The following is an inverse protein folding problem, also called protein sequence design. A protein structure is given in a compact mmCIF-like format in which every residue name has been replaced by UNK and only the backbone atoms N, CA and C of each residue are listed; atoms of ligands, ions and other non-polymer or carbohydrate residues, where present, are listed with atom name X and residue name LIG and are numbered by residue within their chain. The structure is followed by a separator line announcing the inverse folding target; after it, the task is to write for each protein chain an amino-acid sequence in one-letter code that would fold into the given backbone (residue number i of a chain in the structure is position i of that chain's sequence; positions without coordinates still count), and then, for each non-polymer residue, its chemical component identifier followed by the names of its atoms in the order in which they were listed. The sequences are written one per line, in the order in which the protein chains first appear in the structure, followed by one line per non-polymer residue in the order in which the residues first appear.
data_IF_155134969567
#
_entry.id   IF_155134969567
#
_cell.length_a   1.000
_cell.length_b   1.000
_cell.length_c   1.000
_cell.angle_alpha   90.00
_cell.angle_beta   90.00
_cell.angle_gamma   90.00
#
_symmetry.space_group_name_H-M   'P 1'
#
loop_
_entity.id
_entity.type
_entity.pdbx_description
1 polymer ?
#
# COMPACT_ATOMS: atom_id res chain seq x y z
N UNK A 1 -14.92 10.18 9.78
CA UNK A 1 -14.36 9.28 10.58
C UNK A 1 -15.19 8.34 10.68
N UNK A 2 -16.46 7.67 10.43
CA UNK A 2 -16.71 6.45 10.34
C UNK A 2 -16.82 5.47 9.40
N UNK A 3 -16.74 6.28 7.93
CA UNK A 3 -16.95 5.59 7.07
C UNK A 3 -15.38 4.49 6.76
N UNK A 4 -14.02 4.90 7.29
CA UNK A 4 -13.36 4.05 7.01
C UNK A 4 -13.43 3.00 8.03
N UNK A 5 -13.52 2.93 9.32
CA UNK A 5 -13.98 1.95 9.98
C UNK A 5 -14.83 0.51 9.53
N UNK A 6 -16.05 1.12 9.02
CA UNK A 6 -17.06 0.42 8.87
C UNK A 6 -16.74 -0.07 7.17
N UNK A 7 -15.92 0.21 6.39
CA UNK A 7 -15.18 -0.05 5.17
C UNK A 7 -14.30 -1.33 5.43
N UNK A 8 -12.96 -1.18 6.62
CA UNK A 8 -12.17 -2.00 7.16
C UNK A 8 -13.09 -3.20 7.70
N UNK A 9 -14.02 -3.21 8.98
CA UNK A 9 -15.12 -4.06 9.07
C UNK A 9 -15.59 -5.12 8.68
N UNK A 10 -16.06 -4.56 7.22
CA UNK A 10 -16.72 -4.97 6.14
C UNK A 10 -16.42 -5.69 5.43
N UNK A 11 -15.57 -4.87 5.01
CA UNK A 11 -13.84 -6.33 4.04
C UNK A 11 -13.66 -7.33 4.86
N UNK A 12 -13.01 -7.50 5.96
CA UNK A 12 -12.84 -8.07 6.83
C UNK A 12 -14.01 -9.67 6.99
N UNK A 13 -15.02 -8.94 7.48
CA UNK A 13 -15.76 -9.97 7.69
C UNK A 13 -16.50 -10.69 6.32
N UNK A 14 -16.56 -10.08 5.19
CA UNK A 14 -17.01 -10.30 3.61
C UNK A 14 -15.65 -11.50 2.95
N UNK A 15 -14.28 -11.47 3.67
CA UNK A 15 -13.19 -12.57 3.70
C UNK A 15 -13.27 -13.50 3.85
N UNK A 16 -13.81 -13.70 4.95
CA UNK A 16 -14.64 -14.85 5.89
C UNK A 16 -15.57 -15.69 5.79
N UNK A 17 -16.50 -14.81 5.18
CA UNK A 17 -17.69 -15.60 4.28
C UNK A 17 -17.13 -16.13 3.35
N UNK A 18 -16.11 -15.86 2.37
CA UNK A 18 -15.93 -16.64 1.18
C UNK A 18 -14.90 -17.57 1.32
N UNK A 19 -13.95 -17.36 2.62
CA UNK A 19 -13.20 -18.65 2.79
C UNK A 19 -14.25 -19.54 3.33
N UNK A 20 -15.60 -19.43 4.90
CA UNK A 20 -16.21 -20.17 5.00
C UNK A 20 -17.25 -20.97 3.36
N UNK A 21 -17.51 -19.91 2.95
CA UNK A 21 -17.77 -20.56 1.30
C UNK A 21 -16.74 -21.20 0.78
N UNK A 22 -15.73 -21.44 0.52
CA UNK A 22 -14.88 -21.84 -0.15
C UNK A 22 -14.22 -23.19 0.86
N UNK A 23 -14.60 -23.48 2.05
CA UNK A 23 -14.09 -24.19 2.87
C UNK A 23 -15.56 -25.47 2.50
N UNK A 24 -16.89 -25.18 2.43
CA UNK A 24 -18.03 -26.17 2.01
C UNK A 24 -17.50 -26.37 0.41
N UNK A 25 -16.86 -25.67 -0.46
CA UNK A 25 -16.83 -26.28 -1.67
C UNK A 25 -15.34 -24.94 -2.62
N UNK A 26 -14.31 -26.22 -2.67
CA UNK A 26 -13.29 -25.64 -3.09
C UNK A 26 -12.87 -25.65 -4.55
N UNK A 27 -13.77 -26.04 -5.25
CA UNK A 27 -13.72 -25.54 -6.25
C UNK A 27 -14.43 -24.45 -7.34
N UNK A 28 -14.98 -23.67 -6.42
CA UNK A 28 -15.37 -22.64 -6.95
C UNK A 28 -14.51 -21.53 -7.40
N UNK A 29 -14.18 -21.56 -8.69
CA UNK A 29 -13.29 -20.86 -9.17
C UNK A 29 -13.71 -19.49 -8.95
N UNK A 30 -15.15 -18.45 -9.07
CA UNK A 30 -15.79 -17.39 -9.18
C UNK A 30 -15.60 -17.00 -7.57
N UNK A 31 -15.88 -17.88 -6.72
CA UNK A 31 -15.40 -17.58 -5.45
C UNK A 31 -14.27 -17.16 -5.04
N UNK A 32 -13.54 -18.01 -5.33
CA UNK A 32 -12.19 -17.51 -4.87
C UNK A 32 -11.35 -16.31 -5.87
N UNK A 33 -11.80 -15.91 -7.00
CA UNK A 33 -12.46 -14.60 -7.51
C UNK A 33 -12.39 -13.39 -7.11
N UNK A 34 -13.78 -13.76 -6.59
CA UNK A 34 -14.27 -12.32 -5.62
C UNK A 34 -13.31 -12.45 -4.23
N UNK A 35 -12.86 -13.64 -3.69
CA UNK A 35 -12.50 -13.26 -2.74
C UNK A 35 -10.65 -12.91 -2.85
N UNK A 36 -10.29 -12.95 -4.03
CA UNK A 36 -8.93 -12.25 -3.82
C UNK A 36 -9.33 -10.66 -4.49
N UNK A 37 -10.08 -10.40 -5.19
CA UNK A 37 -10.71 -9.08 -5.16
C UNK A 37 -10.77 -8.42 -4.12
N UNK A 38 -11.49 -9.06 -2.69
CA UNK A 38 -11.84 -8.19 -1.77
C UNK A 38 -10.06 -8.40 -0.89
N UNK A 39 -9.52 -9.41 -0.96
CA UNK A 39 -8.11 -9.32 -0.52
C UNK A 39 -7.40 -8.41 -1.17
N UNK A 40 -7.18 -7.98 -2.40
CA UNK A 40 -6.42 -6.42 -3.17
C UNK A 40 -7.28 -5.52 -1.74
N UNK A 41 -8.11 -5.62 -2.03
CA UNK A 41 -9.21 -4.04 -1.74
C UNK A 41 -8.37 -3.77 -0.23
N UNK A 42 -8.16 -5.14 0.70
CA UNK A 42 -8.04 -4.88 2.28
C UNK A 42 -6.22 -4.80 2.01
N UNK A 43 -5.42 -4.54 1.09
CA UNK A 43 -4.23 -4.63 0.66
C UNK A 43 -3.68 -5.53 1.17
N UNK A 44 -3.98 -6.64 0.98
CA UNK A 44 -3.20 -8.17 1.48
C UNK A 44 -3.03 -8.60 -0.26
N UNK A 45 -2.46 -7.96 -0.92
CA UNK A 45 -2.15 -8.52 -2.54
C UNK A 45 -1.51 -9.70 -2.79
N UNK A 46 -0.37 -9.77 -1.63
CA UNK A 46 0.46 -10.96 -1.46
C UNK A 46 -0.61 -12.65 -1.79
N UNK A 47 -1.68 -12.20 -0.25
CA UNK A 47 -2.64 -13.51 -0.53
C UNK A 47 -3.57 -13.47 -1.94
N UNK A 48 -4.11 -12.29 -2.41
CA UNK A 48 -4.87 -12.61 -3.24
C UNK A 48 -4.04 -13.11 -4.62
N UNK A 49 -2.50 -12.75 -4.59
CA UNK A 49 -1.83 -13.26 -5.64
C UNK A 49 -1.82 -14.73 -5.51
N UNK A 50 -1.71 -15.87 -4.18
CA UNK A 50 -2.04 -17.17 -4.74
C UNK A 50 -3.35 -17.38 -4.74
N UNK A 51 -4.41 -16.90 -4.73
CA UNK A 51 -6.10 -17.29 -4.91
C UNK A 51 -6.10 -16.78 -6.57
N UNK A 52 -5.32 -15.97 -6.73
CA UNK A 52 -5.50 -15.52 -8.65
C UNK A 52 -4.55 -16.54 -9.44
N UNK A 53 -3.54 -16.91 -8.80
CA UNK A 53 -2.35 -18.25 -9.60
C UNK A 53 -3.30 -19.39 -9.37
N UNK A 54 -3.92 -19.91 -8.50
CA UNK A 54 -4.80 -21.02 -8.46
C UNK A 54 -6.39 -20.91 -9.40
N UNK A 55 -6.02 -20.28 -9.50
CA UNK A 55 -7.35 -20.11 -10.96
C UNK A 55 -7.30 -19.61 -12.26
N UNK A 56 -5.44 -19.40 -12.16
CA UNK A 56 -4.83 -19.14 -13.42
C UNK A 56 -4.20 -20.60 -14.39
N UNK A 57 -3.81 -21.34 -12.89
CA UNK A 57 -3.21 -22.59 -13.48
C UNK A 57 -4.63 -23.55 -13.62
N UNK A 58 -5.63 -23.81 -12.97
CA UNK A 58 -6.84 -24.98 -13.28
C UNK A 58 -7.68 -24.21 -14.94
N UNK A 59 -7.26 -22.26 -15.12
CA UNK A 59 -7.97 -22.17 -16.00
C UNK A 59 -7.31 -21.15 -17.13
N UNK A 60 -6.14 -21.57 -17.39
CA UNK A 60 -5.42 -20.66 -18.62
C UNK A 60 -5.99 -19.73 -19.17
N UNK A 61 -7.11 -20.34 -19.33
CA UNK A 61 -8.11 -19.35 -20.16
C UNK A 61 -9.29 -18.10 -19.46
N UNK A 62 -8.75 -17.99 -18.36
CA UNK A 62 -9.66 -17.31 -17.81
C UNK A 62 -8.88 -16.04 -17.65
N UNK A 63 -8.73 -15.30 -18.78
CA UNK A 63 -7.79 -13.74 -18.92
C UNK A 63 -7.95 -12.65 -17.78
N UNK A 64 -9.58 -12.97 -17.30
CA UNK A 64 -10.03 -11.44 -16.24
C UNK A 64 -9.11 -11.96 -15.21
N UNK A 65 -9.06 -13.29 -14.47
CA UNK A 65 -8.16 -13.55 -13.49
C UNK A 65 -6.70 -13.41 -13.58
N UNK A 66 -6.15 -13.51 -14.69
CA UNK A 66 -4.83 -13.57 -15.07
C UNK A 66 -4.64 -11.94 -15.59
N UNK A 67 -5.74 -11.05 -15.36
CA UNK A 67 -5.43 -9.60 -15.60
C UNK A 67 -5.26 -9.04 -14.00
N UNK A 68 -6.41 -9.86 -13.11
CA UNK A 68 -5.95 -9.60 -11.51
C UNK A 68 -5.08 -10.24 -10.86
N UNK A 69 -4.26 -10.93 -11.87
CA UNK A 69 -3.09 -11.82 -10.80
C UNK A 69 -1.76 -10.43 -11.27
N UNK A 70 -1.75 -9.93 -12.34
CA UNK A 70 -0.78 -9.12 -12.45
C UNK A 70 -1.09 -7.65 -12.34
N UNK A 71 -2.59 -7.23 -11.58
CA UNK A 71 -2.79 -6.40 -10.54
C UNK A 71 -1.96 -6.38 -9.06
N UNK A 72 -2.29 -8.14 -8.73
CA UNK A 72 -1.99 -8.39 -7.57
C UNK A 72 -0.35 -8.31 -7.79
N UNK A 73 0.26 -8.94 -8.42
CA UNK A 73 1.91 -9.01 -8.41
C UNK A 73 2.33 -7.12 -8.75
N UNK A 74 1.75 -6.46 -9.38
CA UNK A 74 2.29 -4.98 -9.05
C UNK A 74 1.40 -4.53 -7.77
N UNK A 75 0.94 -4.41 -7.14
CA UNK A 75 0.70 -4.03 -5.15
C UNK A 75 1.38 -4.76 -4.33
N UNK A 76 1.61 -6.11 -4.68
CA UNK A 76 2.54 -6.77 -4.14
C UNK A 76 4.15 -6.15 -4.41
N UNK A 77 4.66 -4.88 -5.18
CA UNK A 77 5.63 -4.89 -6.14
C UNK A 77 6.29 -5.29 -6.77
N UNK A 78 5.87 -6.36 -7.33
CA UNK A 78 6.62 -6.98 -8.43
C UNK A 78 5.91 -6.64 -9.98
N UNK A 79 6.47 -5.08 -10.47
CA UNK A 79 5.97 -4.86 -11.54
C UNK A 79 6.79 -5.72 -12.90
N UNK A 80 7.93 -6.47 -12.45
CA UNK A 80 8.01 -7.51 -13.40
C UNK A 80 7.19 -8.38 -14.00
N UNK A 81 6.28 -9.09 -12.99
CA UNK A 81 5.70 -10.45 -12.91
C UNK A 81 4.29 -9.56 -13.60
N UNK A 82 4.34 -8.66 -12.77
CA UNK A 82 2.76 -7.70 -13.33
C UNK A 82 2.64 -7.32 -15.13
N UNK A 83 3.69 -6.98 -15.40
CA UNK A 83 4.21 -6.38 -16.68
C UNK A 83 3.72 -7.97 -18.08
N UNK A 84 4.42 -9.27 -16.91
CA UNK A 84 4.63 -10.22 -18.30
C UNK A 84 3.65 -10.87 -18.63
N UNK A 85 2.69 -11.07 -17.14
CA UNK A 85 1.09 -11.58 -17.18
C UNK A 85 0.06 -10.44 -17.68
N UNK A 86 0.20 -8.96 -18.15
CA UNK A 86 -0.61 -8.72 -18.59
C UNK A 86 -0.31 -8.11 -20.15
N UNK A 87 1.16 -8.69 -20.56
CA UNK A 87 1.78 -8.93 -22.11
C UNK A 87 1.06 -9.85 -22.32
N UNK A 88 1.05 -11.22 -21.93
CA UNK A 88 0.55 -12.50 -22.03
C UNK A 88 -1.05 -12.58 -22.82
N UNK A 89 -1.87 -11.44 -21.38
CA UNK A 89 -3.29 -11.04 -21.60
C UNK A 89 -3.40 -10.20 -22.74
N UNK A 90 -2.48 -9.44 -22.90
CA UNK A 90 -2.65 -8.73 -24.47
C UNK A 90 -2.16 -9.10 -25.57
N UNK A 91 -1.83 -10.48 -25.49
CA UNK A 91 -1.57 -11.60 -27.09
C UNK A 91 -3.06 -12.07 -27.45
N UNK A 92 -3.03 -12.26 -26.10
CA UNK A 92 -4.43 -13.32 -25.97
C UNK A 92 -5.84 -12.37 -26.11
N UNK A 93 -6.29 -10.87 -25.44
CA UNK A 93 -7.09 -10.10 -26.19
C UNK A 93 -6.94 -9.51 -25.98
N UNK A 94 -5.97 -8.43 -27.36
CA UNK A 94 -5.71 -7.03 -27.77
C UNK A 94 -6.46 -6.21 -27.79
N UNK A 95 -8.53 -6.70 -27.44
CA UNK A 95 -9.08 -5.64 -27.55
C UNK A 95 -9.55 -5.72 -25.91
N UNK A 96 -8.85 -5.40 -24.47
CA UNK A 96 -9.04 -5.81 -23.60
C UNK A 96 -8.65 -4.51 -22.71
N UNK A 97 -9.71 -3.28 -22.77
CA UNK A 97 -8.79 -1.75 -22.31
C UNK A 97 -8.38 -2.03 -20.89
N UNK A 98 -8.70 -2.83 -20.14
CA UNK A 98 -8.36 -2.96 -18.62
C UNK A 98 -6.85 -3.12 -18.44
N UNK A 99 -6.47 -4.48 -19.69
CA UNK A 99 -4.57 -4.77 -19.57
C UNK A 99 -4.23 -3.27 -20.09
N UNK A 100 -4.69 -2.69 -21.34
CA UNK A 100 -3.76 -1.40 -21.58
C UNK A 100 -3.86 -0.46 -20.80
N UNK A 101 -4.81 -0.11 -19.83
CA UNK A 101 -5.32 0.73 -18.86
C UNK A 101 -3.46 0.39 -18.00
N UNK A 102 -3.84 -0.67 -17.33
CA UNK A 102 -2.60 -1.31 -16.18
C UNK A 102 -1.16 -1.47 -16.88
N UNK A 103 -0.84 -2.00 -18.04
CA UNK A 103 0.79 -1.55 -18.79
C UNK A 103 0.55 -0.24 -18.86
N UNK A 104 0.10 0.79 -18.87
CA UNK A 104 0.17 2.20 -19.14
C UNK A 104 0.01 2.82 -18.00
N UNK A 105 -0.45 2.44 -17.01
CA UNK A 105 -0.22 2.89 -15.45
C UNK A 105 1.35 2.24 -14.86
N UNK A 106 1.25 1.09 -14.92
CA UNK A 106 2.80 0.55 -15.11
C UNK A 106 4.16 1.31 -15.38
N UNK A 107 3.89 1.60 -17.03
CA UNK A 107 4.82 2.58 -17.61
C UNK A 107 5.27 3.80 -16.86
N UNK A 108 3.73 4.73 -16.73
CA UNK A 108 3.58 5.75 -15.86
C UNK A 108 4.73 5.83 -14.51
N UNK A 109 4.08 4.32 -13.83
CA UNK A 109 4.85 4.23 -12.59
C UNK A 109 6.65 3.63 -12.51
N UNK A 110 7.05 3.13 -13.72
CA UNK A 110 8.41 2.91 -13.78
C UNK A 110 9.00 4.33 -14.44
N UNK A 111 8.28 5.51 -15.26
CA UNK A 111 9.06 6.60 -15.52
C UNK A 111 8.96 7.48 -14.50
N UNK A 112 7.99 7.54 -13.64
CA UNK A 112 8.13 8.36 -12.00
C UNK A 112 9.19 7.66 -11.20
N UNK A 113 9.16 6.40 -11.13
CA UNK A 113 10.35 6.16 -10.09
C UNK A 113 11.82 6.25 -11.04
N UNK A 114 11.90 6.19 -12.20
CA UNK A 114 12.58 6.59 -12.65
C UNK A 114 13.67 7.99 -13.34
N UNK A 115 12.49 9.09 -12.41
CA UNK A 115 12.51 10.36 -12.35
C UNK A 115 13.05 10.31 -10.93
N UNK A 116 14.63 10.79 -10.58
CA UNK A 116 15.28 10.75 -9.52
C UNK A 116 13.87 11.11 -8.54
N UNK A 117 13.80 10.60 -7.43
CA UNK A 117 13.60 10.89 -6.24
C UNK A 117 14.16 12.54 -5.74
N UNK A 118 14.01 13.55 -6.69
CA UNK A 118 14.72 15.19 -6.16
C UNK A 118 13.52 15.00 -4.49
N UNK A 119 14.31 14.49 -3.72
CA UNK A 119 13.80 14.76 -2.37
C UNK A 119 14.20 16.22 -1.91
N UNK A 120 12.86 17.27 -1.96
CA UNK A 120 12.99 18.27 -1.81
C UNK A 120 13.93 18.67 -0.60
N UNK A 121 15.46 18.87 -1.28
CA UNK A 121 15.83 19.35 -0.17
C UNK A 121 15.03 20.25 0.76
N UNK A 122 14.91 20.05 2.37
CA UNK A 122 14.80 20.56 3.18
C UNK A 122 15.30 22.59 2.54
N UNK A 123 14.17 23.44 2.56
CA UNK A 123 14.07 24.69 2.52
C UNK A 123 14.61 25.26 3.63
N UNK A 124 15.45 24.93 4.32
CA UNK A 124 15.92 25.93 5.35
C UNK A 124 15.63 27.44 5.35
N UNK A 125 14.36 27.99 6.05
CA UNK A 125 14.50 29.08 6.44
C UNK A 125 15.61 29.89 6.79
N UNK A 126 16.60 30.33 6.57
CA UNK A 126 17.33 30.80 7.01
C UNK A 126 16.49 32.34 7.32
N UNK A 127 16.55 32.39 8.63
CA UNK A 127 16.11 33.51 9.42
C UNK A 127 17.04 34.51 9.93
N UNK A 128 17.56 35.68 8.75
CA UNK A 128 18.42 36.16 9.19
C UNK A 128 17.73 37.40 10.21
N UNK A 129 18.45 37.85 10.98
CA UNK A 129 18.11 39.05 11.96
C UNK A 129 19.61 39.43 12.67
N UNK A 130 20.29 40.46 12.15
CA UNK A 130 21.60 40.85 12.69
C UNK A 130 21.23 42.41 13.12
N UNK A 131 22.01 42.20 13.72
CA UNK A 131 21.84 43.89 14.82
C UNK A 131 21.16 43.64 16.19
N UNK A 132 22.13 43.73 17.16
CA UNK A 132 23.84 44.45 16.82
C UNK A 132 23.33 45.04 18.62
N UNK A 133 24.34 44.60 19.81
CA UNK A 133 24.90 45.81 20.67
C UNK A 133 24.44 45.62 21.77
N UNK A 134 25.42 45.53 22.77
CA UNK A 134 26.06 46.05 24.29
C UNK A 134 24.81 45.73 25.08
N UNK A 135 25.60 44.66 26.16
CA UNK A 135 26.74 45.27 27.29
C UNK A 135 26.31 45.68 28.30
N UNK A 136 27.32 44.55 29.06
CA UNK A 136 27.12 44.86 30.88
C UNK A 136 25.95 44.88 31.67
N UNK A 137 26.27 43.95 32.23
CA UNK A 137 25.59 44.29 34.49
C UNK A 137 25.11 43.44 34.88
N UNK A 138 26.07 43.50 36.24
CA UNK A 138 25.88 42.28 37.09
C UNK A 138 24.82 42.70 37.72
N UNK A 139 24.99 41.67 39.19
CA UNK A 139 23.77 41.85 39.85
C UNK A 139 22.93 40.00 40.81
N UNK A 140 24.03 39.84 41.80
CA UNK A 140 24.02 39.02 43.12
C UNK A 140 22.18 39.05 43.28
N UNK A 141 21.86 37.66 43.10
CA UNK A 141 21.96 36.78 44.75
C UNK A 141 20.53 36.69 45.02
N UNK A 142 20.28 35.17 46.08
CA UNK A 142 19.31 34.97 46.58
C UNK A 142 18.38 34.29 46.29
N UNK A 143 17.63 33.39 46.76
CA UNK A 143 17.89 32.49 47.97
C UNK A 143 16.91 31.71 48.23
N UNK A 144 17.11 30.35 48.36
CA UNK A 144 15.87 29.55 48.93
C UNK A 144 14.79 28.88 47.97
N UNK A 145 14.71 27.76 48.68
CA UNK A 145 14.01 26.93 49.79
C UNK A 145 13.44 25.38 49.20
N UNK A 146 14.24 24.30 49.96
CA UNK A 146 13.59 23.13 50.62
C UNK A 146 12.84 22.58 49.87
N UNK A 147 12.32 21.18 49.96
CA UNK A 147 12.58 20.18 51.08
C UNK A 147 12.10 18.84 50.30
N UNK A 148 12.03 17.88 51.13
CA UNK A 148 11.78 16.30 51.20
C UNK A 148 12.37 15.81 50.24
N UNK A 149 12.94 13.92 50.67
CA UNK A 149 12.65 13.14 51.40
C UNK A 149 11.40 12.32 50.17
N UNK A 150 11.37 11.24 50.00
CA UNK A 150 11.67 10.16 50.62
C UNK A 150 12.25 8.44 49.59
N UNK A 151 13.08 7.45 49.56
CA UNK A 151 12.72 6.02 49.88
C UNK A 151 11.58 5.72 49.40
N UNK A 152 12.13 4.31 48.54
CA UNK A 152 12.16 3.35 48.37
C UNK A 152 10.15 2.74 47.69
N UNK A 153 10.35 1.16 47.57
CA UNK A 153 10.32 -0.05 47.88
C UNK A 153 11.89 -0.38 46.94
#
# INVERSE_FOLDING_TARGET
MGDAYFEVGGLGQAIAQYQDALALGPAFHDLRYKLGRMLLEAGRALDAREHFEIIVRARPTYLDAAAMLGLACYLAGDGLAAKAVWEDCRERRPEDPRVEAYLAMLARNDAAVAAPMAVPASAGSDGDSSGGGEGEGEGEGRGAARRGRRKQP
#
